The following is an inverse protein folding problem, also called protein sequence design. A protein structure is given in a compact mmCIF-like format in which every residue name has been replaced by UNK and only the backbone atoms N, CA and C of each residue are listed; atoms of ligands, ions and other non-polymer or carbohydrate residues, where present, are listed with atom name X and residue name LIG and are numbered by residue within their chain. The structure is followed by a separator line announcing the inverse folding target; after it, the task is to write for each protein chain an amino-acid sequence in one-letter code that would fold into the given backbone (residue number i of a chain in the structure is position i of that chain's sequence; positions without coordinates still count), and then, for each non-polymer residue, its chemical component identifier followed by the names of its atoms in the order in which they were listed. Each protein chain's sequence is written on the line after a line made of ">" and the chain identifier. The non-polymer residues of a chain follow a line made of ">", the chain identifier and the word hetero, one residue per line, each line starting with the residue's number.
data_IF_486097085775
#
_entry.id   IF_486097085775
#
_cell.length_a   1.000
_cell.length_b   1.000
_cell.length_c   1.000
_cell.angle_alpha   90.00
_cell.angle_beta   90.00
_cell.angle_gamma   90.00
#
_symmetry.space_group_name_H-M   'P 1'
#
loop_
_entity.id
_entity.type
_entity.pdbx_description
1 polymer ?
#
# COMPACT_ATOMS: atom_id res chain seq x y z
N UNK A 1 -22.61 12.02 2.66
CA UNK A 1 -20.94 13.11 2.31
C UNK A 1 -19.82 12.16 1.66
N UNK A 2 -18.89 12.63 1.48
CA UNK A 2 -17.89 12.25 0.02
C UNK A 2 -17.10 11.50 1.23
N UNK A 3 -16.02 10.59 0.18
CA UNK A 3 -15.49 9.30 0.80
C UNK A 3 -14.01 10.51 0.73
N UNK A 4 -13.35 10.03 1.87
CA UNK A 4 -12.09 10.78 1.67
C UNK A 4 -10.94 9.29 1.49
N UNK A 5 -9.91 9.93 0.66
CA UNK A 5 -8.74 9.01 0.36
C UNK A 5 -7.13 9.10 1.04
N UNK A 6 -6.85 8.01 1.18
CA UNK A 6 -5.56 8.13 1.74
C UNK A 6 -4.59 7.24 0.91
N UNK A 7 -3.62 7.59 0.35
CA UNK A 7 -2.61 7.12 -1.05
C UNK A 7 -1.50 7.38 -0.77
N UNK A 8 -0.81 6.41 -1.29
CA UNK A 8 0.75 6.56 -1.37
C UNK A 8 1.22 7.17 -3.00
N UNK A 9 2.01 7.72 -2.64
CA UNK A 9 2.18 8.44 -4.16
C UNK A 9 3.55 7.85 -4.60
N UNK A 10 4.30 6.89 -3.97
CA UNK A 10 5.73 6.65 -4.34
C UNK A 10 5.43 5.00 -4.99
N UNK A 11 6.32 4.08 -4.69
CA UNK A 11 6.80 2.63 -4.13
C UNK A 11 6.65 2.17 -3.35
N UNK A 12 5.64 2.69 -2.34
CA UNK A 12 5.38 2.09 -1.16
C UNK A 12 6.10 2.64 -0.20
N UNK A 13 5.70 2.13 1.01
CA UNK A 13 5.92 2.26 2.79
C UNK A 13 5.82 3.68 2.89
N UNK A 14 5.62 4.66 2.45
CA UNK A 14 5.31 5.97 2.59
C UNK A 14 5.44 6.63 4.12
N UNK A 15 4.89 5.55 4.93
CA UNK A 15 4.24 5.67 6.48
C UNK A 15 2.83 5.89 6.47
N UNK A 16 2.14 5.52 5.51
CA UNK A 16 0.39 5.28 5.57
C UNK A 16 0.23 4.78 7.06
N UNK A 17 0.45 4.13 7.09
CA UNK A 17 0.05 3.56 8.94
C UNK A 17 -0.18 4.56 9.99
N UNK A 18 1.20 4.94 9.86
CA UNK A 18 1.16 6.39 11.05
C UNK A 18 0.58 7.42 10.98
N UNK A 19 -0.36 7.97 9.63
CA UNK A 19 -0.87 8.99 9.14
C UNK A 19 -2.50 8.65 9.16
N UNK A 20 -3.03 7.20 8.91
CA UNK A 20 -4.35 6.98 9.29
C UNK A 20 -4.18 7.16 11.13
N UNK A 21 -3.53 6.50 11.82
CA UNK A 21 -4.00 6.60 13.18
C UNK A 21 -3.92 8.30 13.50
N UNK A 22 -3.35 9.36 12.94
CA UNK A 22 -3.60 10.92 13.09
C UNK A 22 -5.19 11.13 12.47
N UNK A 23 -5.85 10.67 11.29
CA UNK A 23 -7.06 10.90 10.62
C UNK A 23 -7.86 10.14 11.40
N UNK A 24 -7.68 9.43 11.26
CA UNK A 24 -8.70 7.99 11.46
C UNK A 24 -9.97 8.19 12.72
N UNK A 25 -8.92 8.99 13.76
CA UNK A 25 -9.84 9.44 15.16
C UNK A 25 -11.60 10.06 14.44
N UNK A 26 -11.33 10.58 13.58
CA UNK A 26 -12.75 12.03 13.14
C UNK A 26 -13.74 10.95 12.23
N UNK A 27 -13.31 9.64 11.35
CA UNK A 27 -14.00 8.71 10.78
C UNK A 27 -14.99 7.57 11.29
N UNK A 28 -15.74 7.84 10.86
CA UNK A 28 -16.85 6.74 11.06
C UNK A 28 -16.65 5.19 10.31
N UNK A 29 -16.36 5.23 9.08
CA UNK A 29 -15.51 4.33 8.59
C UNK A 29 -14.39 4.40 8.12
N UNK A 30 -13.48 3.26 7.93
CA UNK A 30 -12.48 3.19 7.32
C UNK A 30 -12.27 1.52 6.69
N UNK A 31 -12.17 1.91 5.35
CA UNK A 31 -12.44 1.04 4.14
C UNK A 31 -11.03 0.73 3.54
N UNK A 32 -10.80 -0.72 3.48
CA UNK A 32 -9.55 -0.95 2.34
C UNK A 32 -10.47 -1.12 1.45
N UNK A 33 -9.85 -1.00 0.23
CA UNK A 33 -10.75 -1.33 -0.90
C UNK A 33 -9.29 -1.91 -2.34
N UNK A 34 -8.19 -2.07 -1.97
CA UNK A 34 -7.47 -3.30 -2.63
C UNK A 34 -6.30 -3.77 -2.19
N UNK A 35 -5.68 -4.40 -2.83
CA UNK A 35 -4.37 -5.15 -2.43
C UNK A 35 -5.06 -6.39 -1.42
N UNK A 36 -3.54 -7.02 -0.57
CA UNK A 36 -4.36 -7.84 0.02
C UNK A 36 -3.02 -8.39 1.05
N UNK A 37 -3.03 -9.56 1.32
CA UNK A 37 -1.93 -9.52 2.63
C UNK A 37 -0.02 -9.19 2.51
N UNK A 38 -0.09 -8.71 0.85
CA UNK A 38 1.16 -7.84 0.90
C UNK A 38 1.62 -6.86 1.12
N UNK A 39 0.99 -6.02 1.12
CA UNK A 39 0.58 -4.95 2.07
C UNK A 39 1.07 -4.87 3.49
N UNK A 40 2.05 -4.31 4.67
CA UNK A 40 1.95 -4.18 5.91
C UNK A 40 1.90 -2.70 6.32
N UNK A 41 1.46 -2.22 7.53
CA UNK A 41 1.27 -1.00 7.90
C UNK A 41 1.85 -1.06 9.16
N UNK A 42 2.41 -0.86 9.86
CA UNK A 42 3.19 -0.83 11.47
C UNK A 42 2.37 0.77 11.83
N UNK A 43 1.69 0.22 12.78
CA UNK A 43 0.82 1.18 13.95
C UNK A 43 1.76 0.85 15.17
N UNK A 44 1.22 2.41 15.90
CA UNK A 44 1.44 2.12 17.08
C UNK A 44 0.38 2.19 18.13
N UNK A 45 -0.04 1.37 19.17
CA UNK A 45 -1.25 1.80 19.75
C UNK A 45 -1.12 1.48 21.18
N UNK A 46 -1.11 2.31 22.14
CA UNK A 46 -1.29 1.61 23.50
C UNK A 46 0.79 1.82 23.67
N UNK A 47 1.28 2.39 22.94
CA UNK A 47 2.85 2.06 23.08
C UNK A 47 3.30 0.56 22.72
N UNK A 48 2.46 -0.34 22.18
CA UNK A 48 2.88 -1.52 21.19
C UNK A 48 2.91 -1.37 19.90
N UNK A 49 3.58 -2.23 19.37
CA UNK A 49 3.88 -2.39 18.00
C UNK A 49 3.08 -3.03 17.16
N UNK A 50 1.73 -2.81 16.04
CA UNK A 50 1.33 -3.77 15.70
C UNK A 50 1.60 -3.38 14.42
N UNK A 51 1.17 -4.71 13.35
CA UNK A 51 1.16 -4.56 11.81
C UNK A 51 0.01 -5.69 11.55
N UNK A 52 -0.48 -4.65 10.72
CA UNK A 52 -2.07 -5.31 9.79
C UNK A 52 -1.43 -5.41 8.70
N UNK A 53 -2.32 -6.23 7.68
CA UNK A 53 -2.26 -6.43 6.32
C UNK A 53 -3.26 -6.82 5.72
N UNK A 54 -4.44 -6.90 5.47
CA UNK A 54 -5.46 -6.91 5.66
C UNK A 54 -6.73 -6.45 6.09
N UNK A 55 -6.56 -6.08 7.63
CA UNK A 55 -7.09 -5.03 8.23
C UNK A 55 -7.08 -4.05 7.91
N UNK A 56 -8.21 -3.06 8.09
CA UNK A 56 -8.00 -1.80 7.94
C UNK A 56 -7.29 -0.96 9.35
N UNK A 57 -6.54 -0.01 9.41
CA UNK A 57 -6.02 0.56 10.86
C UNK A 57 -6.73 1.01 11.79
N UNK A 58 -8.20 1.54 11.40
CA UNK A 58 -9.49 1.96 12.01
C UNK A 58 -9.69 1.19 13.08
N UNK A 59 -9.25 -0.13 13.44
CA UNK A 59 -9.65 -1.74 14.08
C UNK A 59 -9.53 -1.42 15.38
N UNK A 60 -8.31 -0.66 15.80
CA UNK A 60 -7.52 0.04 16.81
C UNK A 60 -8.93 1.10 17.87
N UNK A 61 -9.79 1.93 17.14
CA UNK A 61 -10.78 3.04 17.37
C UNK A 61 -12.02 2.09 17.64
N UNK A 62 -12.19 2.68 19.02
CA UNK A 62 -13.84 2.32 19.54
C UNK A 62 -14.85 2.38 18.88
N UNK A 63 -14.98 3.19 18.15
CA UNK A 63 -16.11 3.20 17.44
C UNK A 63 -16.03 3.00 15.67
N UNK A 64 -15.21 3.45 15.75
CA UNK A 64 -15.11 2.69 13.88
C UNK A 64 -15.28 1.71 13.38
N UNK A 65 -16.14 1.62 12.15
CA UNK A 65 -16.81 0.34 11.82
C UNK A 65 -15.46 0.06 10.61
N UNK A 66 -14.99 -1.25 10.19
CA UNK A 66 -14.03 -1.39 9.12
C UNK A 66 -14.45 -2.37 8.28
N UNK A 67 -13.71 -1.83 6.84
CA UNK A 67 -14.29 -2.19 5.80
C UNK A 67 -13.51 -3.05 4.73
N UNK A 68 -13.36 -4.47 4.13
CA UNK A 68 -12.74 -4.88 3.57
C UNK A 68 -13.98 -5.10 2.14
N UNK A 69 -13.15 -4.15 1.46
CA UNK A 69 -13.98 -3.85 0.48
C UNK A 69 -13.39 -5.05 -0.73
N UNK A 70 -14.86 -4.91 -1.62
CA UNK A 70 -14.88 -5.99 -3.07
C UNK A 70 -13.37 -6.00 -3.99
N UNK A 71 -12.56 -4.96 -3.88
CA UNK A 71 -11.38 -5.13 -4.52
C UNK A 71 -10.21 -5.50 -4.09
N UNK A 72 -10.04 -5.92 -2.82
CA UNK A 72 -9.07 -6.77 -1.65
C UNK A 72 -9.42 -8.13 -1.96
N UNK A 73 -8.57 -8.96 -1.84
CA UNK A 73 -8.06 -10.57 -2.29
C UNK A 73 -7.40 -10.86 -1.05
N UNK A 74 -8.47 -11.96 -0.24
CA UNK A 74 -8.17 -12.68 1.01
C UNK A 74 -7.52 -13.88 1.39
N UNK A 75 -6.45 -14.13 2.01
CA UNK A 75 -5.68 -14.79 1.91
C UNK A 75 -6.32 -15.37 3.92
N UNK A 76 -7.19 -16.70 3.84
CA UNK A 76 -7.86 -16.59 5.33
C UNK A 76 -7.02 -17.62 6.20
N UNK A 77 -5.93 -17.63 5.74
CA UNK A 77 -4.93 -18.22 6.80
C UNK A 77 -4.50 -16.91 7.38
N UNK A 78 -3.66 -16.13 6.08
CA UNK A 78 -2.80 -15.32 7.13
C UNK A 78 -4.14 -13.95 7.99
N UNK A 79 -5.28 -14.00 7.40
CA UNK A 79 -6.52 -13.40 7.74
C UNK A 79 -6.56 -13.50 9.03
N UNK A 80 -6.52 -15.03 9.25
CA UNK A 80 -6.76 -15.82 10.56
C UNK A 80 -5.70 -15.45 11.27
N UNK A 81 -4.54 -15.71 11.06
CA UNK A 81 -2.97 -15.13 12.17
C UNK A 81 -3.32 -13.87 12.29
N UNK A 82 -3.58 -12.80 11.28
CA UNK A 82 -4.03 -11.35 11.85
C UNK A 82 -5.22 -11.01 12.95
N UNK A 83 -6.25 -11.76 13.02
CA UNK A 83 -7.16 -11.78 13.85
C UNK A 83 -6.88 -12.07 15.33
N UNK A 84 -5.94 -13.15 15.46
CA UNK A 84 -5.77 -14.30 16.58
C UNK A 84 -4.70 -13.02 17.41
N UNK A 85 -3.50 -12.25 16.38
CA UNK A 85 -2.95 -11.11 17.08
C UNK A 85 -4.00 -10.08 17.34
N UNK A 86 -4.93 -10.14 17.03
CA UNK A 86 -5.91 -8.43 17.70
C UNK A 86 -6.28 -9.67 18.58
N UNK A 87 -6.44 -11.18 19.42
CA UNK A 87 -7.13 -11.33 20.13
C UNK A 87 -6.55 -11.16 21.65
N UNK A 88 -5.14 -11.25 21.43
CA UNK A 88 -4.57 -10.22 22.96
C UNK A 88 -3.93 -9.30 23.05
N UNK A 89 -5.41 -8.44 22.57
CA UNK A 89 -5.41 -7.05 22.97
C UNK A 89 -6.91 -6.56 22.76
N UNK A 90 -8.04 -6.55 24.07
CA UNK A 90 -8.97 -6.31 24.12
C UNK A 90 -10.22 -5.40 22.74
N UNK A 91 -9.81 -5.84 22.15
CA UNK A 91 -10.25 -5.46 21.06
C UNK A 91 -11.84 -6.37 20.43
N UNK A 92 -12.78 -5.65 20.51
CA UNK A 92 -14.23 -6.16 19.68
C UNK A 92 -13.89 -6.18 18.27
N UNK A 93 -13.09 -6.94 17.71
CA UNK A 93 -13.30 -7.01 16.18
C UNK A 93 -14.49 -7.81 15.63
N UNK A 94 -15.06 -8.48 15.56
CA UNK A 94 -16.32 -9.05 15.61
C UNK A 94 -17.61 -8.10 15.22
N UNK A 95 -17.65 -7.08 15.79
CA UNK A 95 -18.86 -6.26 16.00
C UNK A 95 -18.26 -5.35 14.74
N UNK A 96 -17.04 -5.26 14.51
CA UNK A 96 -16.52 -3.88 13.76
C UNK A 96 -16.27 -3.99 12.40
N UNK A 97 -15.80 -5.27 12.23
CA UNK A 97 -14.73 -5.16 10.78
C UNK A 97 -16.29 -6.38 10.19
N UNK A 98 -16.19 -5.75 8.90
CA UNK A 98 -17.20 -6.24 8.11
C UNK A 98 -16.62 -6.46 6.74
N UNK A 99 -16.77 -7.88 6.19
CA UNK A 99 -15.98 -8.40 4.84
C UNK A 99 -16.95 -8.04 3.50
N UNK A 100 -16.70 -7.31 2.68
CA UNK A 100 -17.58 -7.46 1.60
C UNK A 100 -17.76 -8.84 1.14
N UNK A 101 -18.54 -9.60 0.32
CA UNK A 101 -19.61 -11.00 -0.41
C UNK A 101 -18.47 -10.81 -1.83
N UNK A 102 -18.25 -9.93 -2.25
CA UNK A 102 -17.28 -9.56 -3.07
C UNK A 102 -16.18 -9.45 -3.58
N UNK A 103 -15.27 -9.26 -2.66
CA UNK A 103 -14.22 -10.29 -1.77
C UNK A 103 -13.41 -11.63 -2.66
N UNK A 104 -12.17 -11.41 -3.16
CA UNK A 104 -12.12 -12.77 -4.00
C UNK A 104 -10.95 -13.35 -2.40
N UNK A 105 -11.01 -14.90 -2.54
CA UNK A 105 -10.02 -15.51 -1.63
C UNK A 105 -8.61 -16.18 -2.61
N UNK A 106 -7.93 -15.66 -1.73
CA UNK A 106 -6.46 -16.41 -1.97
C UNK A 106 -6.38 -18.08 -1.60
N UNK A 107 -6.66 -19.18 -2.31
CA UNK A 107 -6.59 -20.59 -1.85
C UNK A 107 -5.06 -21.14 -2.09
N UNK A 108 -4.97 -21.97 -1.25
CA UNK A 108 -3.71 -22.41 -1.64
C UNK A 108 -3.02 -22.72 -2.62
N UNK A 109 -3.67 -23.31 -3.68
CA UNK A 109 -2.43 -23.35 -4.89
C UNK A 109 -2.32 -22.06 -5.63
N UNK A 110 -3.08 -20.59 -4.98
CA UNK A 110 -2.36 -19.79 -5.47
C UNK A 110 -0.92 -19.36 -5.17
N UNK A 111 -1.09 -19.28 -4.12
CA UNK A 111 0.58 -19.11 -3.59
C UNK A 111 1.78 -19.78 -4.23
N UNK A 112 1.14 -21.32 -4.52
CA UNK A 112 2.00 -22.28 -5.05
C UNK A 112 2.37 -21.84 -6.65
N UNK A 113 0.93 -21.42 -7.68
CA UNK A 113 1.31 -20.85 -8.78
C UNK A 113 2.34 -19.55 -8.83
N UNK A 114 2.31 -18.10 -7.67
CA UNK A 114 3.23 -17.20 -7.75
C UNK A 114 4.47 -17.66 -7.75
N UNK A 115 4.91 -18.68 -6.64
CA UNK A 115 6.06 -19.45 -6.63
C UNK A 115 6.65 -20.17 -7.81
N UNK A 116 5.71 -21.11 -8.61
CA UNK A 116 6.11 -21.41 -9.95
C UNK A 116 6.38 -20.48 -10.85
N UNK A 117 5.80 -19.46 -11.24
CA UNK A 117 5.53 -18.19 -12.08
C UNK A 117 7.19 -17.35 -11.71
N UNK A 118 7.24 -16.94 -9.88
CA UNK A 118 8.57 -16.07 -9.94
C UNK A 118 9.79 -17.31 -10.15
N UNK A 119 9.94 -18.57 -9.73
CA UNK A 119 11.20 -19.24 -10.11
C UNK A 119 11.31 -20.15 -11.62
N UNK A 120 10.15 -19.57 -12.23
CA UNK A 120 10.45 -20.01 -13.87
C UNK A 120 10.83 -18.74 -14.80
N UNK A 121 11.07 -17.86 -13.72
CA UNK A 121 11.15 -16.53 -14.42
C UNK A 121 13.18 -16.17 -13.74
N UNK A 122 13.22 -17.08 -13.64
CA UNK A 122 14.62 -17.07 -12.67
C UNK A 122 15.29 -15.47 -12.61
N UNK A 123 16.26 -14.89 -13.21
CA UNK A 123 16.82 -13.34 -13.41
C UNK A 123 14.98 -12.35 -13.69
N UNK A 124 14.39 -12.38 -14.32
CA UNK A 124 13.24 -11.79 -14.94
C UNK A 124 12.37 -11.66 -13.74
N UNK A 125 12.80 -12.09 -12.50
CA UNK A 125 11.44 -12.27 -11.97
C UNK A 125 11.19 -11.27 -11.15
N UNK A 126 9.49 -10.45 -11.07
CA UNK A 126 9.38 -9.22 -10.39
C UNK A 126 9.72 -9.12 -9.18
N UNK A 127 9.70 -10.14 -7.88
CA UNK A 127 9.97 -9.64 -6.62
C UNK A 127 8.52 -10.12 -6.24
N UNK A 128 8.06 -10.75 -6.51
CA UNK A 128 6.58 -10.84 -6.01
C UNK A 128 6.59 -11.08 -3.93
N UNK A 129 5.57 -11.03 -3.41
CA UNK A 129 5.69 -11.18 -2.18
C UNK A 129 5.23 -13.10 -2.11
N UNK A 130 4.98 -13.55 -2.89
CA UNK A 130 4.93 -14.90 -2.93
C UNK A 130 3.25 -15.40 -1.87
N UNK A 131 2.48 -14.16 -1.99
CA UNK A 131 1.32 -14.39 -1.50
C UNK A 131 -0.02 -14.74 -1.86
N UNK A 132 0.67 -15.24 -3.24
CA UNK A 132 -1.03 -15.67 -4.22
C UNK A 132 -1.55 -14.16 -4.74
N UNK A 133 -1.19 -13.11 -4.72
CA UNK A 133 -1.79 -11.78 -5.39
C UNK A 133 -1.87 -11.71 -6.57
N UNK A 134 -0.73 -11.80 -7.51
CA UNK A 134 -0.78 -12.24 -8.94
C UNK A 134 -1.47 -13.02 -9.11
N UNK A 135 -1.74 -14.57 -9.28
CA UNK A 135 -2.43 -15.57 -9.51
C UNK A 135 -4.39 -15.26 -9.11
N UNK A 136 -4.15 -14.41 -7.70
CA UNK A 136 -5.51 -14.27 -7.82
C UNK A 136 -6.28 -13.19 -8.48
N UNK A 137 -5.83 -12.28 -8.65
CA UNK A 137 -6.29 -10.97 -9.59
C UNK A 137 -5.91 -11.57 -10.92
N UNK A 138 -5.18 -12.62 -11.47
CA UNK A 138 -5.42 -13.43 -12.91
C UNK A 138 -6.81 -13.96 -12.95
N UNK A 139 -7.28 -14.50 -11.63
CA UNK A 139 -8.36 -15.22 -11.40
C UNK A 139 -9.45 -14.17 -11.69
N UNK A 140 -9.48 -13.57 -11.21
CA UNK A 140 -11.01 -12.67 -11.12
C UNK A 140 -11.17 -11.96 -12.18
N UNK A 141 -9.81 -11.53 -12.81
CA UNK A 141 -10.53 -10.56 -14.36
C UNK A 141 -10.71 -12.30 -15.04
N UNK A 142 -9.64 -13.00 -14.88
CA UNK A 142 -10.48 -14.56 -15.80
C UNK A 142 -11.91 -15.07 -15.48
N UNK A 143 -12.57 -14.58 -14.89
CA UNK A 143 -13.74 -14.84 -14.30
C UNK A 143 -13.96 -16.24 -13.55
N UNK A 144 -13.29 -16.70 -12.99
CA UNK A 144 -12.89 -18.04 -12.16
C UNK A 144 -12.26 -17.66 -11.26
N UNK A 145 -12.38 -16.93 -10.56
CA UNK A 145 -11.67 -17.16 -8.93
C UNK A 145 -13.32 -17.08 -8.26
N UNK A 146 -12.70 -17.84 -6.68
CA UNK A 146 -13.59 -18.00 -5.59
C UNK A 146 -13.38 -16.63 -4.94
N UNK A 147 -14.91 -16.08 -4.31
CA UNK A 147 -14.87 -15.16 -3.65
C UNK A 147 -16.00 -15.38 -2.28
N UNK A 148 -15.28 -14.32 -1.06
CA UNK A 148 -16.31 -14.34 -0.13
C UNK A 148 -17.61 -14.82 -0.08
N UNK A 149 -18.52 -14.72 -0.44
CA UNK A 149 -19.71 -15.15 -0.94
C UNK A 149 -20.09 -16.45 -1.34
N UNK A 150 -19.32 -16.74 -2.17
CA UNK A 150 -19.59 -18.03 -2.48
C UNK A 150 -19.08 -19.40 -1.37
N UNK A 151 -18.68 -18.75 0.03
CA UNK A 151 -18.72 -19.29 1.38
C UNK A 151 -20.01 -19.86 1.69
N UNK A 152 -21.19 -19.27 1.22
CA UNK A 152 -22.45 -18.77 2.11
C UNK A 152 -23.23 -20.10 1.22
N UNK A 153 -22.75 -20.26 -0.20
CA UNK A 153 -23.64 -21.33 -0.84
C UNK A 153 -23.31 -22.61 -0.15
N UNK A 154 -24.37 -24.06 -0.53
CA UNK A 154 -24.30 -25.35 0.23
C UNK A 154 -23.10 -25.78 -0.55
N UNK A 155 -22.45 -25.44 -1.96
CA UNK A 155 -21.99 -26.41 -3.32
C UNK A 155 -20.45 -25.74 -3.24
N UNK A 156 -20.23 -24.43 -1.54
CA UNK A 156 -19.00 -24.38 -2.06
C UNK A 156 -17.68 -25.02 -2.18
N UNK A 157 -17.50 -26.26 -1.90
CA UNK A 157 -16.50 -26.51 -1.76
C UNK A 157 -16.34 -27.42 -3.06
N UNK A 158 -17.45 -27.99 -3.65
CA UNK A 158 -17.31 -27.89 -5.32
C UNK A 158 -16.52 -27.31 -5.98
N UNK A 159 -16.83 -26.00 -5.97
CA UNK A 159 -16.48 -24.57 -6.61
C UNK A 159 -14.78 -24.52 -6.85
N UNK A 160 -14.68 -24.65 -5.06
CA UNK A 160 -12.70 -24.94 -4.51
C UNK A 160 -12.48 -25.95 -5.02
N UNK A 161 -12.71 -27.33 -4.95
CA UNK A 161 -11.91 -28.25 -5.57
C UNK A 161 -11.62 -28.27 -6.99
N UNK A 162 -12.87 -27.73 -7.74
CA UNK A 162 -12.37 -27.61 -9.45
C UNK A 162 -11.94 -26.61 -9.54
N UNK A 163 -11.28 -25.59 -8.86
CA UNK A 163 -10.34 -24.42 -9.44
C UNK A 163 -9.05 -24.97 -8.44
N UNK A 164 -8.79 -25.83 -7.40
CA UNK A 164 -7.48 -26.31 -7.22
C UNK A 164 -7.01 -27.29 -7.77
N UNK A 165 -8.07 -28.18 -8.84
CA UNK A 165 -7.26 -29.16 -9.84
C UNK A 165 -6.92 -28.31 -11.29
N UNK A 166 -8.24 -27.18 -11.68
CA UNK A 166 -7.32 -26.34 -12.30
C UNK A 166 -5.80 -25.88 -12.26
N UNK A 167 -5.48 -25.21 -10.98
CA UNK A 167 -4.25 -24.64 -10.77
C UNK A 167 -3.28 -25.58 -10.81
N UNK A 168 -3.24 -27.00 -9.87
CA UNK A 168 -2.73 -28.01 -10.47
C UNK A 168 -2.29 -28.47 -11.71
N UNK A 169 -3.57 -28.49 -12.59
CA UNK A 169 -2.99 -28.84 -14.22
C UNK A 169 -2.44 -27.55 -14.20
N UNK A 170 -2.28 -26.45 -14.20
CA UNK A 170 -1.41 -25.08 -14.65
C UNK A 170 -0.03 -25.06 -14.03
N UNK A 171 -0.18 -25.58 -12.81
CA UNK A 171 1.71 -25.79 -12.08
C UNK A 171 2.27 -26.75 -13.13
N UNK A 172 1.78 -27.90 -13.66
CA UNK A 172 2.27 -28.69 -14.39
C UNK A 172 2.91 -28.18 -15.38
N UNK A 173 2.34 -26.97 -15.79
CA UNK A 173 3.42 -26.20 -17.12
C UNK A 173 4.38 -25.58 -16.75
N UNK A 174 4.89 -25.07 -15.32
CA UNK A 174 5.94 -23.99 -15.16
C UNK A 174 7.32 -25.33 -15.08
N UNK A 175 7.30 -26.29 -15.17
CA UNK A 175 8.51 -27.32 -15.45
C UNK A 175 9.13 -27.40 -14.49
N UNK A 176 9.12 -26.87 -12.61
CA UNK A 176 9.66 -26.33 -11.01
C UNK A 176 9.06 -27.43 -10.56
N UNK A 177 10.17 -28.04 -9.94
CA UNK A 177 9.80 -28.91 -8.60
C UNK A 177 9.37 -27.88 -7.40
N UNK A 178 8.35 -27.52 -6.68
CA UNK A 178 8.11 -27.05 -5.72
C UNK A 178 7.36 -28.56 -5.08
N UNK A 179 8.15 -28.88 -3.60
CA UNK A 179 7.55 -29.10 -2.75
C UNK A 179 6.59 -28.51 -1.85
N UNK A 180 5.21 -29.05 -1.92
CA UNK A 180 3.98 -28.92 -1.08
C UNK A 180 2.90 -29.88 -0.83
N UNK A 181 2.75 -30.02 0.70
CA UNK A 181 1.75 -30.75 0.93
C UNK A 181 0.02 -29.74 0.86
N UNK A 182 -0.27 -30.07 0.00
CA UNK A 182 -1.52 -29.70 -0.02
C UNK A 182 -2.58 -30.03 0.70
N UNK A 183 -2.79 -31.03 1.60
CA UNK A 183 -3.58 -31.77 2.30
C UNK A 183 -3.59 -30.39 3.52
N UNK A 184 -2.16 -30.46 3.78
CA UNK A 184 -1.51 -29.90 4.76
C UNK A 184 -2.13 -28.23 4.99
N UNK A 185 -2.18 -27.50 3.64
CA UNK A 185 -2.24 -26.39 3.55
C UNK A 185 -3.64 -26.05 3.48
N UNK A 186 -4.31 -27.26 2.67
CA UNK A 186 -6.04 -26.88 3.01
C UNK A 186 -6.31 -27.54 4.41
N UNK A 187 -5.93 -28.17 5.34
CA UNK A 187 -6.33 -27.93 7.02
C UNK A 187 -5.96 -26.75 7.64
N UNK A 188 -4.88 -26.19 7.04
CA UNK A 188 -5.30 -24.86 7.51
C UNK A 188 -6.08 -23.49 6.97
N UNK A 189 -6.14 -23.82 5.84
CA UNK A 189 -6.91 -22.90 4.87
C UNK A 189 -8.53 -23.01 5.15
N UNK A 190 -8.90 -24.33 5.73
CA UNK A 190 -10.27 -24.38 6.11
C UNK A 190 -10.62 -24.14 7.46
N UNK A 191 -9.61 -23.83 8.65
CA UNK A 191 -9.44 -23.50 9.65
C UNK A 191 -9.19 -21.75 9.70
N UNK A 192 -8.57 -21.70 8.74
CA UNK A 192 -8.72 -19.96 8.29
C UNK A 192 -10.61 -19.42 7.82
N UNK A 193 -11.15 -20.34 7.04
CA UNK A 193 -12.52 -20.21 6.47
C UNK A 193 -13.36 -20.15 7.76
N UNK A 194 -13.10 -20.56 8.84
CA UNK A 194 -13.87 -21.24 9.58
C UNK A 194 -14.05 -19.66 10.80
N UNK A 195 -12.51 -19.22 10.73
CA UNK A 195 -12.65 -18.23 11.27
C UNK A 195 -13.06 -17.05 10.27
N UNK A 196 -12.69 -16.34 9.12
CA UNK A 196 -13.33 -15.48 8.47
C UNK A 196 -15.41 -15.85 8.72
N UNK A 197 -15.56 -17.00 8.16
CA UNK A 197 -16.91 -16.73 8.73
C UNK A 197 -17.62 -16.83 9.83
N UNK A 198 -17.10 -16.45 11.11
CA UNK A 198 -17.29 -15.55 12.43
C UNK A 198 -17.23 -14.31 11.97
N UNK A 199 -17.18 -13.36 11.32
CA UNK A 199 -17.52 -12.03 10.98
C UNK A 199 -19.15 -12.17 10.20
N UNK A 200 -18.83 -10.67 10.18
CA UNK A 200 -20.00 -10.35 8.97
C UNK A 200 -19.96 -10.11 7.72
N UNK A 201 -20.22 -10.81 7.24
CA UNK A 201 -20.48 -10.49 5.59
C UNK A 201 -21.49 -9.64 4.80
N UNK A 202 -20.74 -8.95 4.18
CA UNK A 202 -21.89 -7.85 3.68
C UNK A 202 -21.99 -7.65 2.57
N UNK A 203 -22.87 -7.03 1.75
CA UNK A 203 -22.95 -6.35 0.15
C UNK A 203 -22.34 -4.78 0.55
N UNK A 204 -20.92 -4.49 0.15
CA UNK A 204 -20.31 -3.49 0.88
C UNK A 204 -20.50 -2.43 -0.37
N UNK A 205 -20.70 -2.57 -0.73
CA UNK A 205 -21.36 -1.59 -2.20
C UNK A 205 -22.80 -0.55 -1.20
N UNK A 206 -23.60 -1.62 -1.01
CA UNK A 206 -24.97 -1.10 -0.53
C UNK A 206 -24.78 -0.26 0.75
N UNK A 207 -24.09 -1.07 1.39
CA UNK A 207 -23.97 -0.53 2.53
C UNK A 207 -23.07 1.07 3.12
N UNK A 208 -21.57 0.86 1.96
CA UNK A 208 -21.08 2.66 1.89
C UNK A 208 -22.06 3.38 1.06
N UNK A 209 -23.02 3.04 -0.16
CA UNK A 209 -23.88 4.07 -0.43
C UNK A 209 -24.94 4.67 0.52
N UNK A 210 -24.98 3.67 1.45
CA UNK A 210 -26.37 3.93 2.47
C UNK A 210 -25.62 5.10 3.54
N UNK A 211 -23.99 4.44 4.24
CA UNK A 211 -23.54 4.96 4.99
C UNK A 211 -22.94 6.94 4.34
N UNK A 212 -22.90 6.89 2.89
CA UNK A 212 -22.82 7.90 2.21
C UNK A 212 -24.29 8.73 2.44
N UNK A 213 -25.39 8.36 2.23
CA UNK A 213 -26.68 8.85 2.07
C UNK A 213 -26.76 9.10 3.61
N UNK A 214 -26.77 8.54 4.28
CA UNK A 214 -26.84 8.50 6.03
C UNK A 214 -25.74 10.09 6.88
N UNK A 215 -24.82 10.79 5.90
CA UNK A 215 -23.96 11.25 6.24
C UNK A 215 -22.78 11.19 6.89
N UNK A 216 -22.24 9.75 7.07
CA UNK A 216 -21.23 9.05 7.58
C UNK A 216 -20.04 9.79 7.20
N UNK A 217 -18.90 9.55 8.01
CA UNK A 217 -17.63 9.95 7.00
C UNK A 217 -16.88 8.84 7.19
N UNK A 218 -16.27 8.74 5.87
CA UNK A 218 -15.34 7.17 5.59
C UNK A 218 -14.13 7.90 4.94
N UNK A 219 -13.28 6.80 5.35
CA UNK A 219 -12.06 6.63 4.81
C UNK A 219 -11.72 5.74 4.15
N UNK A 220 -10.80 5.82 2.69
CA UNK A 220 -10.65 4.68 1.91
C UNK A 220 -8.89 4.65 2.11
N UNK A 221 -8.46 3.98 3.19
CA UNK A 221 -7.30 3.36 3.02
C UNK A 221 -6.31 2.54 1.59
N UNK A 222 -5.45 3.29 1.03
CA UNK A 222 -4.83 2.64 0.12
C UNK A 222 -3.65 1.91 1.11
N UNK A 223 -3.45 0.66 0.22
CA UNK A 223 -2.19 -0.10 0.15
C UNK A 223 -1.47 0.20 -0.99
N UNK A 224 0.39 -0.03 -0.65
CA UNK A 224 1.24 -0.28 -1.36
C UNK A 224 1.19 1.64 -1.92
N UNK A 225 2.07 2.17 -2.96
CA UNK A 225 1.89 3.08 -3.30
C UNK A 225 1.89 3.13 -4.68
N UNK A 226 1.17 4.40 -5.56
CA UNK A 226 0.72 4.87 -6.92
C UNK A 226 1.33 4.40 -7.76
N UNK A 227 2.85 4.43 -7.59
CA UNK A 227 4.08 3.51 -8.98
C UNK A 227 4.16 2.32 -9.04
N UNK A 228 3.44 1.47 -7.93
CA UNK A 228 3.60 0.04 -8.02
C UNK A 228 1.74 -0.18 -9.03
N UNK A 229 1.05 0.64 -9.25
CA UNK A 229 -0.40 0.66 -9.74
C UNK A 229 0.15 -0.40 -10.94
N UNK A 230 -1.06 -1.14 -11.47
CA UNK A 230 -0.95 -2.30 -12.28
C UNK A 230 -1.14 -1.58 -13.74
N UNK A 231 -1.96 -0.47 -13.73
CA UNK A 231 -1.90 0.26 -15.03
C UNK A 231 -1.08 1.62 -15.20
N UNK A 232 -0.95 2.35 -14.00
CA UNK A 232 -0.13 3.59 -13.77
C UNK A 232 1.30 3.44 -13.13
N UNK A 233 1.51 2.37 -12.68
CA UNK A 233 3.23 1.90 -12.17
C UNK A 233 3.77 1.26 -13.03
N UNK A 234 5.16 1.14 -13.01
CA UNK A 234 6.71 1.05 -13.54
C UNK A 234 6.67 -0.52 -13.91
N UNK A 235 5.66 -1.05 -14.69
CA UNK A 235 5.08 -2.15 -15.40
C UNK A 235 6.44 -2.63 -15.94
N UNK A 236 7.00 -3.94 -15.63
CA UNK A 236 5.95 -4.88 -15.22
C UNK A 236 6.20 -5.03 -13.36
N UNK A 237 6.99 -4.27 -12.93
CA UNK A 237 7.61 -4.24 -11.91
C UNK A 237 6.34 -3.77 -10.65
N UNK A 238 5.47 -4.10 -10.68
CA UNK A 238 4.01 -3.50 -9.87
C UNK A 238 3.25 -4.72 -9.10
N UNK A 239 2.36 -4.34 -8.57
CA UNK A 239 1.04 -5.43 -8.18
C UNK A 239 -0.09 -5.30 -9.18
N UNK A 240 -0.65 -6.05 -8.93
CA UNK A 240 -2.14 -6.42 -10.03
C UNK A 240 -3.06 -6.27 -9.23
N UNK A 241 -3.11 -4.83 -8.67
CA UNK A 241 -4.07 -4.55 -8.03
C UNK A 241 -4.09 -2.51 -8.89
N UNK A 242 -5.26 -1.72 -8.78
CA UNK A 242 -5.04 -0.08 -8.96
C UNK A 242 -5.11 0.22 -7.35
N UNK A 243 -4.11 0.85 -7.17
CA UNK A 243 -3.63 1.56 -6.14
C UNK A 243 -3.59 3.19 -6.10
N UNK A 244 -4.39 3.28 -7.12
CA UNK A 244 -4.53 4.82 -6.97
C UNK A 244 -6.44 4.94 -7.21
N UNK A 245 -6.62 6.52 -6.52
CA UNK A 245 -7.92 6.56 -6.50
C UNK A 245 -8.88 5.90 -7.13
N UNK A 246 -9.08 5.91 -8.44
CA UNK A 246 -10.15 5.35 -9.44
C UNK A 246 -10.06 3.71 -8.47
N UNK A 247 -9.22 3.24 -7.83
CA UNK A 247 -9.24 1.90 -7.58
C UNK A 247 -10.11 1.92 -6.30
N UNK A 248 -10.52 2.90 -5.87
CA UNK A 248 -11.63 3.14 -4.18
C UNK A 248 -12.58 3.05 -5.18
N UNK A 249 -13.18 3.47 -6.02
CA UNK A 249 -14.40 3.39 -6.75
C UNK A 249 -14.39 2.25 -7.18
N UNK A 250 -13.35 1.65 -8.11
CA UNK A 250 -13.93 0.22 -8.54
C UNK A 250 -14.01 -0.73 -6.88
N UNK A 251 -13.17 -0.78 -6.19
CA UNK A 251 -12.90 -1.50 -5.03
C UNK A 251 -13.67 -1.04 -4.00
N UNK A 252 -14.33 -0.58 -4.03
CA UNK A 252 -15.81 0.07 -2.62
C UNK A 252 -17.15 0.21 -3.27
N UNK A 253 -17.47 0.20 -4.47
CA UNK A 253 -18.18 0.68 -4.80
C UNK A 253 -19.14 1.84 -4.98
N UNK A 254 -17.95 2.82 -4.79
CA UNK A 254 -18.44 4.45 -4.84
C UNK A 254 -18.35 5.02 -5.89
N UNK A 255 -19.25 5.84 -6.76
CA UNK A 255 -18.70 6.74 -7.33
C UNK A 255 -18.24 7.58 -7.77
N UNK A 256 -17.02 7.96 -8.76
CA UNK A 256 -16.23 9.03 -8.80
C UNK A 256 -17.03 10.61 -8.47
N UNK A 257 -17.89 11.00 -8.35
CA UNK A 257 -18.42 11.91 -7.97
C UNK A 257 -18.86 12.01 -6.65
N UNK A 258 -18.46 11.07 -5.65
CA UNK A 258 -18.40 10.73 -4.19
C UNK A 258 -17.18 10.76 -3.55
N UNK A 259 -16.22 10.94 -4.34
CA UNK A 259 -14.53 10.93 -4.05
C UNK A 259 -14.68 12.78 -3.06
N UNK A 260 -14.40 13.03 -2.02
CA UNK A 260 -13.36 13.90 -1.44
C UNK A 260 -12.35 14.39 -1.27
N UNK A 261 -11.89 14.35 0.04
CA UNK A 261 -10.55 14.83 -0.26
C UNK A 261 -9.58 13.44 -0.64
N UNK A 262 -8.41 13.76 -1.34
CA UNK A 262 -7.11 13.03 -1.80
C UNK A 262 -6.20 13.41 -1.27
N UNK A 263 -6.11 12.49 0.20
CA UNK A 263 -4.63 13.04 0.52
C UNK A 263 -3.45 11.37 0.39
N UNK A 264 -2.21 12.25 -0.25
CA UNK A 264 -1.10 11.95 -0.52
C UNK A 264 0.08 12.04 0.31
N UNK A 265 0.40 10.70 0.60
CA UNK A 265 1.14 10.47 1.64
C UNK A 265 2.83 9.92 0.59
N UNK A 266 4.14 10.79 1.06
CA UNK A 266 4.93 10.46 -0.06
C UNK A 266 6.01 10.80 1.48
N UNK A 267 7.20 10.05 1.08
CA UNK A 267 9.02 10.39 1.84
C UNK A 267 9.28 11.60 1.14
N UNK A 268 10.20 12.10 1.76
CA UNK A 268 11.03 13.06 1.89
C UNK A 268 12.45 12.89 0.62
N UNK A 269 12.80 11.34 0.61
CA UNK A 269 13.24 10.79 -0.17
C UNK A 269 12.75 9.88 -0.66
N UNK A 270 13.06 8.62 -1.85
CA UNK A 270 12.49 8.12 -2.40
C UNK A 270 12.85 6.51 -1.46
N UNK A 271 12.31 5.17 -1.47
CA UNK A 271 12.48 4.32 -1.62
C UNK A 271 11.94 2.88 -2.34
N UNK A 272 12.44 1.96 -2.55
CA UNK A 272 11.51 0.71 -3.30
C UNK A 272 11.94 -0.42 -2.56
N UNK A 273 10.67 -1.31 -2.55
CA UNK A 273 11.33 -2.88 -2.14
C UNK A 273 11.65 -3.68 -3.61
N UNK A 274 12.22 -4.59 -3.54
CA UNK A 274 12.39 -5.33 -5.12
C UNK A 274 12.72 -4.68 -6.43
N UNK A 275 12.68 -5.95 -7.41
CA UNK A 275 13.41 -5.33 -8.73
C UNK A 275 12.35 -4.30 -9.31
N UNK A 276 12.99 -3.71 -10.28
CA UNK A 276 12.23 -3.06 -11.23
C UNK A 276 13.30 -1.71 -11.19
N UNK A 277 13.36 -0.90 -12.16
CA UNK A 277 13.50 0.57 -12.29
C UNK A 277 13.48 1.56 -11.03
N UNK A 278 14.56 1.84 -10.83
CA UNK A 278 14.45 3.27 -9.47
C UNK A 278 15.23 4.22 -10.42
N UNK A 279 15.45 5.42 -10.88
CA UNK A 279 15.95 6.58 -11.74
C UNK A 279 17.15 7.04 -10.49
N UNK A 280 16.21 7.42 -9.23
CA UNK A 280 17.52 8.21 -8.66
C UNK A 280 17.67 7.46 -7.51
N UNK A 281 17.91 6.27 -7.69
CA UNK A 281 18.63 4.98 -6.75
C UNK A 281 19.87 5.85 -5.91
N UNK A 282 20.07 5.72 -5.06
CA UNK A 282 21.61 5.63 -4.48
C UNK A 282 22.71 4.65 -4.28
N UNK A 283 23.48 4.36 -4.77
CA UNK A 283 24.73 3.32 -4.48
C UNK A 283 25.82 3.75 -3.65
N UNK A 284 25.88 4.82 -2.90
CA UNK A 284 27.31 5.96 -2.52
C UNK A 284 26.65 5.83 -0.96
N UNK A 285 27.47 6.46 0.30
CA UNK A 285 27.44 6.46 0.93
C UNK A 285 25.82 7.56 1.58
N UNK A 286 25.44 8.30 0.60
CA UNK A 286 23.83 8.84 0.75
C UNK A 286 23.27 7.83 1.09
N UNK A 287 22.78 7.33 -0.06
CA UNK A 287 21.66 6.00 -0.12
C UNK A 287 21.80 4.86 1.15
N UNK A 288 23.31 4.83 1.70
CA UNK A 288 23.67 3.51 2.51
C UNK A 288 23.22 4.67 4.31
N UNK A 289 23.29 6.00 4.02
CA UNK A 289 22.70 6.55 5.46
C UNK A 289 21.52 6.73 5.95
N UNK A 290 20.96 7.23 4.61
CA UNK A 290 19.74 7.26 4.33
C UNK A 290 18.51 5.83 4.59
N UNK A 291 18.94 4.86 3.80
CA UNK A 291 18.57 3.49 4.21
C UNK A 291 18.93 3.04 5.90
N UNK A 292 20.10 3.17 6.72
CA UNK A 292 20.57 3.08 8.16
C UNK A 292 19.62 4.06 9.20
N UNK A 293 19.39 5.12 8.94
CA UNK A 293 18.73 6.18 9.34
C UNK A 293 17.01 6.46 9.71
N UNK A 294 16.28 5.76 8.18
CA UNK A 294 15.16 5.84 8.12
C UNK A 294 14.86 4.57 8.27
N UNK A 295 15.56 2.97 8.85
CA UNK A 295 14.74 2.14 8.95
C UNK A 295 14.45 1.21 8.13
N UNK A 296 15.45 1.48 6.79
CA UNK A 296 14.52 0.79 5.48
C UNK A 296 14.42 -0.64 5.25
N UNK A 297 14.08 -1.53 6.03
CA UNK A 297 13.44 -2.39 6.05
C UNK A 297 12.12 -3.18 5.81
N UNK A 298 11.84 -3.98 4.89
CA UNK A 298 10.61 -4.57 4.88
C UNK A 298 9.86 -5.15 6.38
N UNK A 299 8.63 -4.22 6.97
CA UNK A 299 7.82 -4.86 7.87
C UNK A 299 7.53 -6.71 7.78
N UNK A 300 7.48 -7.02 6.46
CA UNK A 300 6.46 -8.05 6.49
C UNK A 300 7.82 -9.01 6.09
N UNK A 301 8.73 -8.70 5.34
CA UNK A 301 9.39 -9.70 4.41
C UNK A 301 11.04 -9.68 4.79
N UNK A 302 11.50 -8.66 5.62
CA UNK A 302 12.34 -8.34 6.48
C UNK A 302 13.94 -7.72 5.76
N UNK A 303 13.22 -7.67 3.92
CA UNK A 303 14.42 -7.22 2.93
C UNK A 303 14.71 -5.72 3.10
N UNK A 304 15.85 -5.16 2.82
CA UNK A 304 16.45 -3.96 2.51
C UNK A 304 15.81 -3.51 2.06
N UNK A 305 15.51 -1.73 1.60
CA UNK A 305 15.20 -1.39 0.88
C UNK A 305 15.96 -0.78 -0.03
N UNK A 306 15.78 0.05 -1.30
CA UNK A 306 16.64 0.61 -1.95
C UNK A 306 16.38 2.28 -2.03
N UNK A 307 16.95 3.14 -1.88
CA UNK A 307 16.74 4.58 -1.51
C UNK A 307 17.50 5.10 -2.27
N UNK A 308 16.75 6.35 -2.86
CA UNK A 308 17.44 7.24 -3.31
C UNK A 308 16.49 8.88 -2.95
N UNK A 309 17.23 9.90 -4.00
CA UNK A 309 16.56 11.40 -3.33
C UNK A 309 15.32 11.27 -4.03
N UNK A 310 14.29 12.45 -3.89
CA UNK A 310 13.06 12.57 -4.28
C UNK A 310 13.22 12.41 -5.36
N UNK A 311 11.80 12.13 -6.22
CA UNK A 311 11.67 12.32 -7.86
C UNK A 311 10.29 12.74 -7.78
N UNK A 312 10.29 14.35 -7.90
CA UNK A 312 9.42 15.04 -8.26
C UNK A 312 8.92 14.87 -9.31
N UNK A 313 9.24 14.18 -10.58
CA UNK A 313 8.68 13.99 -11.72
C UNK A 313 8.02 12.81 -11.55
N UNK A 314 7.91 11.73 -10.79
CA UNK A 314 7.28 10.71 -10.18
C UNK A 314 6.47 10.89 -9.28
N UNK A 315 6.94 12.18 -8.74
CA UNK A 315 5.42 12.42 -7.41
C UNK A 315 4.79 13.25 -8.31
N UNK A 316 4.65 14.44 -9.15
CA UNK A 316 4.09 15.40 -10.04
C UNK A 316 3.25 14.31 -10.77
N UNK A 317 3.40 13.55 -11.34
CA UNK A 317 2.57 11.88 -11.90
C UNK A 317 1.41 11.82 -11.26
N UNK A 318 2.36 11.36 -9.90
CA UNK A 318 1.12 10.59 -8.84
C UNK A 318 -0.04 11.29 -8.13
N UNK A 319 0.19 12.75 -8.57
CA UNK A 319 -0.41 14.13 -7.93
C UNK A 319 -1.41 14.22 -8.86
N UNK A 320 -1.29 13.89 -10.12
CA UNK A 320 -2.54 14.43 -11.27
C UNK A 320 -3.23 12.90 -11.50
N UNK A 321 -2.81 12.16 -11.78
CA UNK A 321 -3.26 10.43 -11.39
C UNK A 321 -3.95 10.54 -10.34
N UNK A 322 -4.16 10.87 -9.34
CA UNK A 322 -4.73 10.68 -7.92
C UNK A 322 -5.77 11.74 -7.86
N UNK A 323 -5.43 13.12 -8.38
CA UNK A 323 -6.20 14.14 -7.92
C UNK A 323 -5.96 14.60 -6.51
N UNK A 324 -4.95 14.89 -5.88
CA UNK A 324 -4.53 14.82 -4.96
C UNK A 324 -4.82 16.15 -4.85
N UNK A 325 -5.32 16.30 -3.01
CA UNK A 325 -5.73 17.53 -2.62
C UNK A 325 -5.06 18.39 -1.69
N UNK A 326 -4.32 16.98 -0.58
CA UNK A 326 -3.51 17.78 0.26
C UNK A 326 -2.51 16.55 0.23
N UNK A 327 -1.00 16.98 -0.13
CA UNK A 327 -0.18 15.99 0.79
C UNK A 327 0.53 16.11 2.10
N UNK A 328 1.11 15.06 2.29
CA UNK A 328 1.79 14.92 3.49
C UNK A 328 3.08 13.95 3.24
N UNK A 329 3.90 15.14 3.80
CA UNK A 329 5.54 14.55 3.85
C UNK A 329 6.01 13.81 4.89
N UNK A 330 6.72 12.53 4.62
CA UNK A 330 6.86 11.71 6.14
C UNK A 330 8.49 12.01 5.84
N UNK A 331 8.98 11.52 7.08
CA UNK A 331 10.37 11.60 6.96
C UNK A 331 11.39 12.20 7.41
N UNK A 332 10.77 13.49 7.12
CA UNK A 332 12.08 14.74 6.99
C UNK A 332 13.25 14.61 8.06
N UNK A 333 12.90 14.03 9.14
CA UNK A 333 14.33 13.77 10.11
C UNK A 333 15.50 12.84 9.90
N UNK A 334 14.90 11.93 8.27
CA UNK A 334 15.83 10.96 7.85
C UNK A 334 17.04 11.93 6.75
N UNK A 335 16.35 12.92 6.30
CA UNK A 335 17.45 13.87 5.46
C UNK A 335 18.22 15.01 6.54
N UNK A 336 17.89 15.17 7.69
CA UNK A 336 19.22 15.63 8.88
C UNK A 336 20.13 15.49 8.93
N UNK A 337 21.26 16.13 8.82
CA UNK A 337 22.48 15.71 8.54
C UNK A 337 23.00 15.53 7.75
N UNK A 338 22.37 16.26 6.04
CA UNK A 338 22.72 15.99 4.91
C UNK A 338 23.27 17.39 4.61
N UNK A 339 24.19 17.73 4.00
CA UNK A 339 25.09 19.00 3.69
C UNK A 339 24.10 19.50 2.39
N UNK A 340 23.98 18.68 1.24
CA UNK A 340 23.25 19.18 0.50
C UNK A 340 22.26 18.14 -0.43
N UNK A 341 21.34 18.44 -0.23
CA UNK A 341 20.02 17.73 -0.66
C UNK A 341 20.01 17.62 -2.18
N UNK A 342 19.42 16.42 -2.82
CA UNK A 342 19.39 16.75 -4.17
C UNK A 342 17.75 16.34 -4.44
N UNK A 343 17.20 16.71 -5.63
CA UNK A 343 15.75 16.22 -6.22
C UNK A 343 15.42 16.39 -7.09
N UNK A 344 15.01 15.49 -7.76
CA UNK A 344 15.13 15.06 -9.66
C UNK A 344 14.31 16.43 -10.43
N UNK A 345 14.24 16.85 -10.81
CA UNK A 345 13.85 17.87 -11.47
C UNK A 345 13.22 17.64 -12.81
N UNK A 346 14.01 16.91 -13.32
CA UNK A 346 13.32 16.22 -14.90
C UNK A 346 14.18 15.35 -15.04
N UNK A 347 13.85 14.61 -16.41
CA UNK A 347 14.47 13.41 -17.02
C UNK A 347 15.31 13.94 -18.58
N UNK A 348 16.44 13.43 -18.67
CA UNK A 348 16.69 12.93 -19.90
C UNK A 348 16.37 11.60 -20.22
N UNK A 349 15.45 11.30 -21.64
CA UNK A 349 14.78 10.41 -21.88
C UNK A 349 15.38 10.20 -23.22
N UNK A 350 15.89 9.63 -23.47
CA UNK A 350 16.86 9.21 -24.82
C UNK A 350 17.47 10.20 -25.63
N UNK A 351 17.74 11.28 -24.98
CA UNK A 351 18.49 12.46 -25.36
C UNK A 351 17.75 13.83 -25.02
N UNK A 352 16.32 13.62 -25.13
CA UNK A 352 15.58 14.74 -24.79
C UNK A 352 15.13 14.31 -23.22
N UNK A 353 15.21 16.23 -23.04
CA UNK A 353 14.59 16.93 -21.85
C UNK A 353 13.09 16.39 -21.33
N UNK A 354 13.25 15.70 -20.37
CA UNK A 354 11.10 15.97 -20.30
C UNK A 354 11.07 16.20 -18.67
N UNK A 355 9.85 16.20 -18.38
CA UNK A 355 9.17 17.17 -17.10
C UNK A 355 8.08 16.15 -16.80
N UNK A 356 8.42 15.06 -17.56
CA UNK A 356 6.44 14.11 -17.18
C UNK A 356 7.27 12.65 -16.97
N UNK A 357 6.51 11.84 -16.77
CA UNK A 357 7.34 10.12 -16.41
C UNK A 357 7.14 9.56 -17.54
N UNK A 358 8.12 8.94 -18.17
CA UNK A 358 7.97 8.69 -19.50
C UNK A 358 7.12 6.95 -19.26
N UNK A 359 6.72 6.39 -20.03
CA UNK A 359 6.79 4.98 -20.19
C UNK A 359 6.99 3.97 -20.03
N UNK A 360 8.91 4.64 -19.49
CA UNK A 360 10.02 3.44 -19.75
C UNK A 360 11.27 4.03 -19.19
N UNK A 361 11.08 3.63 -17.86
CA UNK A 361 12.00 4.48 -17.27
C UNK A 361 13.29 3.51 -16.62
N UNK A 362 14.09 2.74 -17.75
CA UNK A 362 14.78 1.67 -17.43
C UNK A 362 16.31 2.32 -17.36
N UNK A 363 17.16 2.02 -16.83
CA UNK A 363 18.68 3.12 -16.54
C UNK A 363 19.52 3.33 -17.83
N UNK A 364 19.32 2.51 -19.19
CA UNK A 364 19.46 2.79 -20.36
C UNK A 364 18.88 3.83 -21.39
N UNK A 365 17.71 4.14 -20.69
CA UNK A 365 16.60 5.15 -21.42
C UNK A 365 16.44 6.16 -20.80
N UNK A 366 17.03 6.55 -19.62
CA UNK A 366 16.28 7.82 -18.36
C UNK A 366 17.89 7.98 -17.62
N UNK A 367 18.33 9.59 -17.85
CA UNK A 367 19.41 10.15 -16.67
C UNK A 367 18.14 11.21 -15.99
N UNK A 368 18.87 11.38 -15.35
CA UNK A 368 18.10 12.24 -14.15
C UNK A 368 19.20 13.67 -13.88
N UNK A 369 18.15 14.43 -13.58
CA UNK A 369 18.46 16.18 -13.88
C UNK A 369 18.05 16.12 -12.46
N UNK A 370 19.11 16.89 -11.52
CA UNK A 370 19.13 17.24 -9.90
C UNK A 370 18.66 19.16 -9.62
N UNK A 371 18.29 19.15 -8.74
CA UNK A 371 18.29 20.79 -8.10
C UNK A 371 18.90 20.60 -7.10
N UNK A 372 19.81 21.20 -6.62
CA UNK A 372 20.40 21.23 -5.24
C UNK A 372 19.42 21.78 -4.38
N UNK A 373 19.83 21.60 -3.32
CA UNK A 373 18.98 22.38 -1.71
C UNK A 373 20.10 22.10 -0.63
N UNK A 374 20.58 23.36 -0.01
CA UNK A 374 20.59 23.25 1.15
C UNK A 374 20.32 22.39 1.93
N UNK A 375 21.12 21.29 3.18
CA UNK A 375 20.54 20.57 4.07
C UNK A 375 20.19 20.92 5.53
N UNK A 376 20.06 20.27 6.17
CA UNK A 376 19.99 20.64 7.92
C UNK A 376 20.26 20.09 8.68
N UNK A 377 20.49 20.57 9.53
CA UNK A 377 21.45 20.09 10.80
C UNK A 377 21.05 19.49 12.05
N UNK A 378 20.06 20.09 11.87
CA UNK A 378 18.42 20.44 13.54
C UNK A 378 17.80 18.73 13.43
N UNK A 379 18.18 18.26 14.78
CA UNK A 379 17.57 17.14 15.15
C UNK A 379 15.68 17.96 14.96
N UNK A 380 14.82 17.07 14.16
CA UNK A 380 14.07 17.38 14.17
C UNK A 380 12.87 16.64 14.95
N UNK A 381 13.07 15.73 15.61
CA UNK A 381 12.57 14.61 16.24
C UNK A 381 11.52 15.50 17.71
N UNK A 382 11.76 16.47 18.18
CA UNK A 382 11.52 16.73 19.46
C UNK A 382 10.95 18.23 18.54
N UNK A 383 10.09 18.70 17.69
CA UNK A 383 10.08 19.81 17.14
C UNK A 383 8.57 19.64 17.13
N UNK A 384 7.18 20.06 17.62
CA UNK A 384 6.21 19.83 17.60
C UNK A 384 5.08 21.26 16.68
N UNK A 385 5.76 22.33 16.17
CA UNK A 385 5.11 23.16 15.76
C UNK A 385 5.78 23.80 14.27
N UNK A 386 5.22 24.10 13.64
CA UNK A 386 5.55 24.62 12.11
C UNK A 386 6.68 25.90 12.26
N UNK A 387 6.70 26.46 13.69
CA UNK A 387 7.51 27.57 13.46
C UNK A 387 9.13 27.61 14.31
N UNK A 388 9.10 26.15 14.56
CA UNK A 388 9.98 25.38 14.92
C UNK A 388 10.73 24.57 13.88
N UNK A 389 10.47 24.41 12.83
CA UNK A 389 11.13 23.78 11.99
C UNK A 389 11.93 24.73 11.29
N UNK A 390 13.37 23.73 10.72
CA UNK A 390 13.98 24.87 9.99
C UNK A 390 13.88 25.26 8.94
N UNK A 391 14.50 26.75 8.60
CA UNK A 391 14.59 27.07 7.22
C UNK A 391 14.66 26.34 6.12
N UNK A 392 15.69 25.97 6.11
CA UNK A 392 15.93 24.75 4.74
C UNK A 392 14.70 23.70 4.40
N UNK A 393 14.58 23.18 5.30
CA UNK A 393 13.45 22.32 5.46
C UNK A 393 12.02 23.17 4.92
N UNK A 394 11.81 24.13 5.46
CA UNK A 394 10.57 25.02 4.96
C UNK A 394 10.49 25.22 3.50
N UNK A 395 11.94 25.52 3.16
CA UNK A 395 12.24 26.25 1.67
C UNK A 395 11.87 24.62 0.93
N UNK A 396 12.60 23.23 1.20
CA UNK A 396 12.58 22.65 0.75
C UNK A 396 10.75 22.22 0.64
N UNK A 397 9.76 22.04 1.71
CA UNK A 397 8.40 22.08 1.33
C UNK A 397 8.06 23.26 0.47
N UNK A 398 8.54 24.06 0.29
CA UNK A 398 7.69 25.38 -0.45
C UNK A 398 7.74 25.13 -1.39
N UNK A 399 9.02 24.30 -2.18
CA UNK A 399 9.61 24.14 -3.27
C UNK A 399 9.25 22.43 -3.71
N UNK A 400 8.03 22.01 -3.31
CA UNK A 400 7.70 20.61 -3.18
C UNK A 400 6.10 21.39 -3.75
N UNK A 401 5.63 21.88 -2.70
CA UNK A 401 4.40 22.63 -2.88
C UNK A 401 4.18 23.62 -4.32
N UNK A 402 5.27 24.05 -4.48
CA UNK A 402 5.19 24.83 -5.68
C UNK A 402 4.86 24.15 -6.95
N UNK A 403 6.31 22.77 -6.95
CA UNK A 403 6.27 21.92 -8.51
C UNK A 403 4.61 20.99 -8.40
N UNK A 404 4.49 21.00 -7.17
CA UNK A 404 3.45 19.69 -7.23
C UNK A 404 2.37 20.96 -7.44
N UNK A 405 1.76 22.10 -6.65
CA UNK A 405 0.71 22.95 -7.13
C UNK A 405 -0.29 22.09 -5.85
N UNK A 406 -0.15 21.22 -5.18
CA UNK A 406 -0.54 21.17 -3.92
C UNK A 406 -0.32 21.13 -3.03
N UNK A 407 -1.18 22.18 -1.44
CA UNK A 407 -0.06 21.84 -0.23
C UNK A 407 0.47 20.66 0.88
N UNK A 408 1.04 21.09 1.25
CA UNK A 408 1.82 20.03 2.15
C UNK A 408 1.35 20.60 3.80
N UNK A 409 -0.04 19.59 3.82
CA UNK A 409 -0.18 19.82 5.34
C UNK A 409 0.30 19.18 6.22
N UNK A 410 0.77 18.34 6.33
CA UNK A 410 1.64 17.86 7.45
C UNK A 410 3.07 17.13 6.78
N UNK A 411 3.85 17.72 7.84
CA UNK A 411 4.90 17.05 7.90
C UNK A 411 5.55 16.18 8.89
N UNK A 412 6.04 14.89 8.66
CA UNK A 412 6.41 14.54 9.76
C UNK A 412 7.96 14.02 10.12
N UNK A 413 8.32 14.24 11.30
CA UNK A 413 9.70 14.84 11.76
C UNK A 413 10.19 13.20 13.09
N UNK A 414 9.37 12.13 12.65
CA UNK A 414 9.78 11.02 13.30
C UNK A 414 9.12 10.14 13.11
N UNK A 415 9.12 8.77 14.33
CA UNK A 415 8.31 7.42 14.01
C UNK A 415 6.91 7.46 14.75
N UNK A 416 7.08 8.28 15.72
CA UNK A 416 5.96 9.01 16.75
C UNK A 416 5.00 9.42 16.34
N UNK A 417 3.90 9.16 17.09
CA UNK A 417 2.50 10.18 16.31
C UNK A 417 2.68 11.49 16.70
N UNK A 418 3.00 12.09 17.66
CA UNK A 418 3.33 13.48 18.24
C UNK A 418 4.49 14.12 17.26
N UNK A 419 5.10 13.08 16.50
CA UNK A 419 6.16 13.80 15.95
C UNK A 419 5.41 14.33 14.35
N UNK A 420 4.28 14.57 14.29
CA UNK A 420 3.51 14.77 12.91
C UNK A 420 3.17 16.10 13.21
N UNK A 421 3.38 17.16 12.21
CA UNK A 421 3.75 18.58 12.22
C UNK A 421 2.48 19.27 11.45
N UNK A 422 1.40 19.58 11.79
CA UNK A 422 0.42 20.05 10.98
C UNK A 422 0.48 21.51 10.73
N UNK A 423 0.20 21.94 9.37
CA UNK A 423 0.34 23.42 8.25
C UNK A 423 -0.72 23.68 8.00
#
# INVERSE_FOLDING_TARGET
>A
MAVDLLLGLQWGDEGKGKIVDVLTRNYDIIARFQGGPNAGHTLIFDGKKHVLHTIPSGIFHKSALNVVGNGVVIDPVIFKKELENLDKHDIDYTSKLLISRKAHLILPTHRLLDAASETSKGKAKIGSTLKGIGPTYMDKTGRNGMRVGDLELENWKEKYDALTEKHIKMLEFFDVQIEYDLKELEAEFCKGIDKLKSLQFIDSEEFLNQAIKDKKTILAEGAQGSLLDIDFGTYPFVTSSNTTAAGACTGLGVAPNRIGEVFGIFKAYTTRVGSGPFPTELFDEDGANMARVGHEFGATTGRPRRCGWLDLVALKYAVDVNGVTQLMMMKGDVLSGFDTLKVCTSYNYKGEEIAHLPYNIEPENVSVNYTEFSGWEDDLTKMTSEEQLPKNLMDYVAFIEKETGVPVKIVSVGPDRKQTILR
#
